data_IF_825459878559
#
_entry.id   IF_825459878559
#
_cell.length_a   1.000
_cell.length_b   1.000
_cell.length_c   1.000
_cell.angle_alpha   90.00
_cell.angle_beta   90.00
_cell.angle_gamma   90.00
#
_symmetry.space_group_name_H-M   'P 1'
#
loop_
_entity.id
_entity.type
_entity.pdbx_description
1 polymer ?
#
# COMPACT_ATOMS: atom_id res chain seq x y z
N UNK A 1 -17.59 19.45 -4.49
CA UNK A 1 -17.00 18.62 -5.03
C UNK A 1 -15.85 18.28 -4.16
N UNK A 2 -15.67 16.64 -4.10
CA UNK A 2 -15.07 16.10 -3.00
C UNK A 2 -13.80 15.87 -3.99
N UNK A 3 -12.28 16.55 -3.52
CA UNK A 3 -11.46 16.08 -3.95
C UNK A 3 -10.50 14.98 -3.01
N UNK A 4 -9.83 14.03 -3.74
CA UNK A 4 -8.93 12.88 -3.36
C UNK A 4 -8.30 13.76 -1.94
N UNK A 5 -7.56 14.21 -2.86
CA UNK A 5 -6.31 14.98 -2.22
C UNK A 5 -6.79 15.90 -1.05
N UNK A 6 -8.19 16.33 -0.97
CA UNK A 6 -8.70 17.04 0.56
C UNK A 6 -8.60 15.94 1.28
N UNK A 7 -9.53 14.39 0.69
CA UNK A 7 -9.91 13.72 1.89
C UNK A 7 -8.72 13.00 2.42
N UNK A 8 -7.03 13.23 1.81
CA UNK A 8 -6.18 12.85 2.25
C UNK A 8 -5.40 13.69 3.70
N UNK A 9 -5.76 14.73 3.19
CA UNK A 9 -5.10 16.24 3.96
C UNK A 9 -5.70 16.04 5.58
N UNK A 10 -4.50 16.37 6.59
CA UNK A 10 -4.85 15.60 7.97
C UNK A 10 -5.30 16.72 8.86
N UNK A 11 -5.71 18.00 7.30
CA UNK A 11 -6.51 19.45 8.42
C UNK A 11 -7.68 19.43 8.00
N UNK A 12 -8.24 18.71 6.63
CA UNK A 12 -9.01 19.04 5.90
C UNK A 12 -10.12 17.29 5.71
N UNK A 13 -8.98 16.45 5.84
CA UNK A 13 -9.93 15.38 5.28
C UNK A 13 -10.93 14.93 6.31
N UNK A 14 -10.52 15.00 7.92
CA UNK A 14 -11.62 15.03 8.73
C UNK A 14 -13.16 15.54 8.59
N UNK A 15 -12.51 16.56 7.95
CA UNK A 15 -14.09 17.74 7.81
C UNK A 15 -14.73 17.26 6.13
N UNK A 16 -14.08 17.16 5.30
CA UNK A 16 -14.56 16.05 4.01
C UNK A 16 -15.18 14.92 4.80
N UNK A 17 -14.67 13.95 5.11
CA UNK A 17 -15.46 12.94 5.74
C UNK A 17 -16.67 13.09 6.50
N UNK A 18 -16.36 14.25 7.32
CA UNK A 18 -18.06 14.85 7.77
C UNK A 18 -19.02 15.35 6.75
N UNK A 19 -18.74 15.76 6.23
CA UNK A 19 -19.94 16.09 4.59
C UNK A 19 -19.97 14.76 4.21
N UNK A 20 -19.12 14.20 4.05
CA UNK A 20 -19.98 13.03 3.53
C UNK A 20 -20.82 11.93 4.27
N UNK A 21 -20.40 12.06 5.48
CA UNK A 21 -21.32 11.01 6.62
C UNK A 21 -22.69 11.56 6.52
N UNK A 22 -22.69 13.16 6.71
CA UNK A 22 -23.59 13.90 6.72
C UNK A 22 -24.60 14.14 5.61
N UNK A 23 -24.03 13.47 4.14
CA UNK A 23 -24.83 14.16 3.23
C UNK A 23 -25.38 12.12 3.07
N UNK A 24 -24.86 11.00 3.72
CA UNK A 24 -25.19 9.89 3.10
C UNK A 24 -26.37 9.64 4.27
N UNK A 25 -26.65 10.20 5.50
CA UNK A 25 -27.30 10.59 6.47
C UNK A 25 -28.64 10.85 6.12
N UNK A 26 -28.72 11.43 4.99
CA UNK A 26 -30.09 11.91 4.23
C UNK A 26 -30.58 10.78 3.36
N UNK A 27 -29.79 9.72 3.23
CA UNK A 27 -30.58 9.00 2.45
C UNK A 27 -31.26 7.42 3.25
N UNK A 28 -31.83 7.54 2.65
CA UNK A 28 -32.62 6.05 3.59
C UNK A 28 -31.88 5.09 3.27
N UNK A 29 -31.41 4.34 4.88
CA UNK A 29 -30.68 2.83 4.57
C UNK A 29 -29.57 2.70 4.95
N UNK A 30 -28.73 3.53 4.97
CA UNK A 30 -27.62 4.17 5.85
C UNK A 30 -27.47 4.49 6.97
N UNK A 31 -26.73 3.68 8.20
CA UNK A 31 -26.67 4.23 9.84
C UNK A 31 -25.62 5.13 9.46
N UNK A 32 -25.73 6.29 9.98
CA UNK A 32 -25.22 7.24 9.70
C UNK A 32 -24.09 7.23 11.16
N UNK A 33 -22.86 7.53 11.32
CA UNK A 33 -21.91 7.33 11.89
C UNK A 33 -22.05 9.06 12.71
N UNK A 34 -22.07 9.31 13.81
CA UNK A 34 -22.09 10.77 14.56
C UNK A 34 -20.96 11.15 13.96
N UNK A 35 -21.01 12.43 14.20
CA UNK A 35 -20.21 13.41 13.58
C UNK A 35 -18.93 12.92 14.20
N UNK A 36 -18.50 13.45 15.72
CA UNK A 36 -17.87 13.57 16.62
C UNK A 36 -17.34 12.19 16.42
N UNK A 37 -17.14 10.70 15.79
CA UNK A 37 -16.71 10.10 15.51
C UNK A 37 -15.92 9.92 14.42
N UNK A 38 -16.81 10.44 13.52
CA UNK A 38 -15.90 11.00 11.92
C UNK A 38 -14.71 11.36 11.86
N UNK A 39 -13.85 11.95 12.40
CA UNK A 39 -12.60 11.98 12.92
C UNK A 39 -11.52 10.70 12.95
N UNK A 40 -11.86 9.81 13.59
CA UNK A 40 -11.31 8.40 14.25
C UNK A 40 -11.63 7.55 13.04
N UNK A 41 -13.08 7.33 12.63
CA UNK A 41 -12.69 6.63 11.61
C UNK A 41 -12.37 7.00 10.19
N UNK A 42 -12.12 8.26 9.98
CA UNK A 42 -11.61 9.06 9.24
C UNK A 42 -10.11 8.47 9.04
N UNK A 43 -9.35 8.44 10.40
CA UNK A 43 -7.70 8.22 10.86
C UNK A 43 -7.74 6.54 10.31
N UNK A 44 -8.86 5.83 10.94
CA UNK A 44 -8.03 4.61 10.83
C UNK A 44 -8.65 3.97 9.14
N UNK A 45 -9.83 4.71 8.55
CA UNK A 45 -9.73 4.10 7.29
C UNK A 45 -8.51 4.44 6.47
N UNK A 46 -8.64 5.75 6.40
CA UNK A 46 -7.54 6.19 5.42
C UNK A 46 -6.41 6.49 5.86
N UNK A 47 -5.78 6.12 6.53
CA UNK A 47 -4.35 6.46 7.64
C UNK A 47 -3.82 5.09 7.91
N UNK A 48 -4.83 4.20 7.87
CA UNK A 48 -4.47 2.54 7.98
C UNK A 48 -3.05 2.00 7.83
N UNK A 49 -2.29 2.60 6.90
CA UNK A 49 -0.92 1.87 6.21
C UNK A 49 -0.21 3.13 7.06
N UNK A 50 -0.25 4.44 7.36
CA UNK A 50 0.96 5.32 8.38
C UNK A 50 0.41 4.30 9.90
N UNK A 51 -0.80 4.17 10.69
CA UNK A 51 -1.27 3.44 11.85
C UNK A 51 -0.36 2.51 11.87
N UNK A 52 -0.29 1.76 11.19
CA UNK A 52 0.39 0.22 10.62
C UNK A 52 2.15 -0.07 10.63
N UNK A 53 2.65 1.79 10.09
CA UNK A 53 3.84 1.96 9.99
C UNK A 53 4.46 2.22 11.50
N UNK A 54 3.73 3.56 11.99
CA UNK A 54 3.98 3.89 13.71
C UNK A 54 3.76 2.83 14.57
N UNK A 55 2.79 1.54 14.26
CA UNK A 55 2.85 0.07 15.19
C UNK A 55 4.02 -0.47 15.30
N UNK A 56 3.96 -0.82 13.70
CA UNK A 56 5.64 -1.58 13.58
C UNK A 56 6.72 -0.97 14.37
N UNK A 57 6.77 0.47 14.27
CA UNK A 57 7.77 1.54 14.73
C UNK A 57 7.89 1.16 16.12
N UNK A 58 6.98 1.46 16.62
CA UNK A 58 6.83 1.54 18.17
C UNK A 58 7.16 -0.06 18.91
N UNK A 59 6.88 -1.20 18.08
CA UNK A 59 7.75 -2.34 18.57
C UNK A 59 8.92 -2.37 18.74
N UNK A 60 9.48 -2.01 17.34
CA UNK A 60 10.74 -2.02 16.87
C UNK A 60 11.67 -1.33 18.24
N UNK A 61 10.90 -0.25 18.86
CA UNK A 61 11.75 0.73 19.80
C UNK A 61 11.17 0.50 21.65
N UNK A 62 10.60 -0.65 21.63
CA UNK A 62 10.43 -1.26 22.69
C UNK A 62 11.08 -2.52 23.12
N UNK A 63 11.95 -3.41 21.89
CA UNK A 63 12.48 -4.37 22.19
C UNK A 63 13.94 -4.02 22.80
N UNK A 64 13.69 -2.44 22.46
CA UNK A 64 15.24 -2.05 22.19
C UNK A 64 16.27 -1.58 23.56
N UNK A 65 15.27 -1.80 24.59
CA UNK A 65 15.06 -1.33 26.16
C UNK A 65 15.44 -2.21 27.29
N UNK A 66 15.92 -3.44 26.77
CA UNK A 66 16.33 -4.16 27.92
C UNK A 66 17.54 -4.48 27.63
N UNK A 67 18.64 -3.51 27.16
CA UNK A 67 20.08 -3.65 27.18
C UNK A 67 20.32 -2.61 26.86
N UNK A 68 20.52 -1.63 27.99
CA UNK A 68 21.50 -0.31 27.66
C UNK A 68 21.15 0.26 29.44
N UNK A 69 21.99 -0.37 30.77
CA UNK A 69 22.44 -0.03 31.47
C UNK A 69 23.82 -0.75 31.09
N UNK A 70 24.81 0.55 31.20
CA UNK A 70 26.33 0.42 30.88
C UNK A 70 26.49 0.86 29.75
N UNK A 71 26.49 2.11 28.87
CA UNK A 71 27.78 3.09 28.77
C UNK A 71 27.76 4.64 28.81
N UNK A 72 28.20 5.08 29.74
CA UNK A 72 28.30 6.72 29.56
C UNK A 72 29.54 7.15 29.11
N UNK A 73 29.85 7.88 27.90
CA UNK A 73 30.24 8.87 28.41
C UNK A 73 30.44 8.86 26.42
N UNK A 74 31.05 10.57 25.93
CA UNK A 74 31.56 10.67 25.11
C UNK A 74 31.60 10.90 23.73
N UNK A 75 31.58 11.09 22.52
CA UNK A 75 31.70 12.74 22.33
C UNK A 75 30.59 13.54 21.59
N UNK A 76 30.59 15.18 22.12
CA UNK A 76 30.33 15.84 20.79
C UNK A 76 31.07 15.97 19.47
N UNK A 77 30.52 16.51 18.34
CA UNK A 77 30.91 17.08 17.11
C UNK A 77 30.08 17.10 16.30
N UNK A 78 29.34 18.70 15.84
CA UNK A 78 29.18 19.57 14.87
C UNK A 78 29.82 18.79 13.64
N UNK A 79 28.91 19.51 12.54
CA UNK A 79 29.09 19.24 11.47
C UNK A 79 27.63 19.33 10.33
N UNK A 80 27.90 20.98 10.02
CA UNK A 80 26.62 21.25 9.17
C UNK A 80 27.11 21.51 7.87
N UNK A 81 26.69 20.46 6.62
CA UNK A 81 26.98 20.37 5.18
C UNK A 81 25.26 20.73 4.54
N UNK A 82 25.90 22.26 4.04
CA UNK A 82 24.92 22.06 2.98
C UNK A 82 25.16 21.94 1.63
N UNK A 83 24.24 20.81 0.56
CA UNK A 83 24.35 20.84 -0.56
C UNK A 83 22.82 20.95 -0.99
N UNK A 84 22.65 22.07 -1.96
CA UNK A 84 22.14 22.32 -3.04
C UNK A 84 21.11 21.15 -3.77
N UNK A 85 20.30 21.65 -4.15
CA UNK A 85 19.90 20.65 -4.95
C UNK A 85 20.12 20.61 -6.84
N UNK A 86 19.36 19.73 -7.38
CA UNK A 86 19.24 19.30 -8.61
C UNK A 86 20.46 18.51 -9.54
N UNK A 87 20.47 17.28 -8.79
CA UNK A 87 20.74 16.35 -9.84
C UNK A 87 20.16 14.55 -9.38
N UNK A 88 19.23 14.63 -8.64
CA UNK A 88 17.88 13.31 -7.98
C UNK A 88 16.86 13.35 -9.10
N UNK A 89 16.84 13.75 -10.13
CA UNK A 89 15.30 13.15 -11.11
C UNK A 89 15.66 11.99 -12.08
N UNK A 90 16.64 11.35 -12.08
CA UNK A 90 17.07 9.89 -13.27
C UNK A 90 16.95 8.93 -12.27
N UNK A 91 17.16 8.50 -11.04
CA UNK A 91 16.91 7.23 -10.18
C UNK A 91 15.41 6.77 -10.72
N UNK A 92 14.81 6.37 -11.39
CA UNK A 92 13.47 5.66 -11.59
C UNK A 92 13.50 4.78 -10.35
N UNK A 93 12.92 5.23 -9.15
CA UNK A 93 12.43 4.65 -8.17
C UNK A 93 11.64 3.78 -8.12
N UNK A 94 11.79 2.34 -7.78
CA UNK A 94 10.94 1.17 -9.01
C UNK A 94 9.63 1.35 -8.13
N UNK A 95 9.19 0.96 -9.09
CA UNK A 95 7.44 1.55 -8.94
C UNK A 95 7.34 0.66 -7.49
N UNK A 96 8.05 -0.57 -7.27
CA UNK A 96 8.16 -0.90 -5.78
C UNK A 96 7.85 -0.81 -4.90
N UNK A 97 8.93 0.33 -4.84
CA UNK A 97 9.31 1.72 -3.33
C UNK A 97 8.40 2.95 -3.31
N UNK A 98 7.63 2.81 -4.48
CA UNK A 98 6.24 4.26 -4.43
C UNK A 98 5.38 3.04 -4.02
N UNK A 99 4.86 2.21 -4.53
CA UNK A 99 3.60 1.27 -3.87
C UNK A 99 3.82 0.90 -2.61
N UNK A 100 3.02 1.30 -1.79
CA UNK A 100 3.12 0.16 -0.29
C UNK A 100 2.79 -1.14 -1.10
N UNK A 101 3.70 -2.01 -0.28
CA UNK A 101 2.59 -3.60 -0.04
C UNK A 101 2.04 -4.00 0.41
N UNK A 102 0.83 -4.04 -0.93
CA UNK A 102 -0.07 -3.96 -0.84
C UNK A 102 -0.66 -5.27 0.07
N UNK A 103 -1.84 -5.52 0.89
CA UNK A 103 -2.24 -6.72 1.08
C UNK A 103 -1.96 -7.91 0.34
N UNK A 104 -1.14 -8.56 0.70
CA UNK A 104 -1.17 -10.27 -0.21
C UNK A 104 -2.45 -11.02 -0.20
N UNK A 105 -2.70 -10.87 -1.32
CA UNK A 105 -4.19 -11.40 -1.43
C UNK A 105 -3.56 -12.77 -2.20
N UNK A 106 -3.36 -13.93 -1.55
CA UNK A 106 -3.46 -14.93 -2.45
C UNK A 106 -4.50 -15.43 -3.19
N UNK A 107 -4.40 -15.44 -4.41
CA UNK A 107 -5.27 -15.53 -5.67
C UNK A 107 -4.84 -17.07 -5.68
N UNK A 108 -6.84 -17.59 -6.07
CA UNK A 108 -6.54 -18.81 -6.38
C UNK A 108 -6.17 -18.65 -8.24
N UNK A 109 -5.97 -20.07 -8.60
CA UNK A 109 -5.65 -20.15 -10.36
C UNK A 109 -6.39 -20.04 -10.75
N UNK A 110 -7.53 -20.08 -10.70
CA UNK A 110 -8.77 -19.35 -11.84
C UNK A 110 -8.82 -17.94 -11.59
N UNK A 111 -8.77 -17.26 -10.42
CA UNK A 111 -9.11 -15.94 -9.88
C UNK A 111 -7.52 -15.21 -11.27
N UNK A 112 -6.12 -16.12 -10.92
CA UNK A 112 -5.30 -15.58 -11.87
C UNK A 112 -5.74 -15.37 -13.36
N UNK A 113 -5.87 -16.42 -13.94
CA UNK A 113 -6.72 -16.44 -15.01
C UNK A 113 -7.26 -15.59 -15.62
N UNK A 114 -8.54 -15.28 -14.54
CA UNK A 114 -8.99 -14.75 -14.75
C UNK A 114 -9.10 -13.08 -14.61
N UNK A 115 -7.93 -12.40 -13.98
CA UNK A 115 -7.44 -11.53 -14.24
C UNK A 115 -6.05 -11.62 -15.26
N UNK A 116 -5.88 -12.12 -15.78
CA UNK A 116 -5.08 -12.15 -16.94
C UNK A 116 -5.72 -11.76 -17.99
N UNK A 117 -6.99 -12.57 -17.92
CA UNK A 117 -7.66 -12.44 -19.58
C UNK A 117 -8.38 -10.93 -19.65
N UNK A 118 -8.26 -10.06 -18.32
CA UNK A 118 -8.94 -8.94 -17.62
C UNK A 118 -7.62 -7.84 -18.40
N UNK A 119 -6.53 -8.39 -18.09
CA UNK A 119 -5.73 -7.12 -18.16
C UNK A 119 -4.91 -6.89 -19.49
N UNK A 120 -5.17 -8.57 -20.29
CA UNK A 120 -5.24 -8.33 -21.76
C UNK A 120 -6.16 -7.31 -22.52
N UNK A 121 -7.88 -7.70 -21.83
CA UNK A 121 -8.87 -6.85 -22.51
C UNK A 121 -8.43 -5.33 -22.60
N UNK A 122 -7.67 -4.60 -20.82
CA UNK A 122 -7.81 -3.35 -20.88
C UNK A 122 -6.02 -2.96 -21.87
N UNK A 123 -5.76 -3.73 -22.00
CA UNK A 123 -4.13 -3.52 -22.59
C UNK A 123 -4.88 -3.43 -24.34
N UNK A 124 -5.29 -3.64 -24.35
CA UNK A 124 -5.80 -3.72 -25.54
C UNK A 124 -6.81 -2.45 -26.05
N UNK A 125 -7.48 -1.89 -25.05
CA UNK A 125 -8.09 -0.53 -24.88
C UNK A 125 -7.70 0.63 -24.62
N UNK A 126 -6.49 0.17 -24.08
CA UNK A 126 -5.73 1.50 -23.68
C UNK A 126 -4.29 1.68 -24.08
N UNK A 127 -4.44 1.05 -25.45
CA UNK A 127 -2.87 0.71 -26.01
C UNK A 127 -2.28 2.18 -26.51
N UNK A 128 -3.02 2.96 -26.53
CA UNK A 128 -2.53 4.80 -26.61
C UNK A 128 -1.63 5.19 -25.68
N UNK A 129 -2.40 4.74 -24.21
CA UNK A 129 -1.62 5.00 -22.99
C UNK A 129 -0.17 4.64 -22.35
N UNK A 130 0.57 5.06 -22.97
CA UNK A 130 2.11 4.40 -22.41
C UNK A 130 2.28 4.24 -21.19
N UNK A 131 1.70 5.15 -20.06
CA UNK A 131 2.04 4.64 -18.51
C UNK A 131 1.32 3.57 -18.62
N UNK A 132 -0.11 3.56 -18.82
CA UNK A 132 -1.16 2.38 -18.61
C UNK A 132 -0.43 1.30 -19.12
N UNK A 133 0.19 1.23 -20.57
CA UNK A 133 0.53 -0.25 -20.80
C UNK A 133 2.02 -0.54 -20.11
N UNK A 134 2.95 0.32 -19.89
CA UNK A 134 3.51 -0.45 -18.91
C UNK A 134 3.59 -0.70 -17.51
N UNK A 135 2.71 -0.42 -16.59
CA UNK A 135 2.01 -0.70 -15.34
C UNK A 135 1.04 -2.15 -15.50
N UNK A 136 0.36 -2.30 -16.57
CA UNK A 136 -0.08 -3.41 -17.02
C UNK A 136 0.60 -4.58 -17.28
N UNK A 137 1.54 -4.20 -18.57
CA UNK A 137 2.61 -5.59 -18.89
C UNK A 137 3.30 -6.03 -17.61
N UNK A 138 3.90 -5.00 -16.23
CA UNK A 138 4.02 -5.59 -14.99
C UNK A 138 3.49 -6.41 -14.34
N UNK A 139 2.29 -5.94 -14.08
CA UNK A 139 1.14 -6.38 -13.41
C UNK A 139 0.95 -8.06 -14.15
N UNK A 140 0.65 -8.17 -15.50
CA UNK A 140 0.38 -9.13 -15.92
C UNK A 140 2.15 -10.45 -15.79
N UNK A 141 2.70 -9.73 -15.85
CA UNK A 141 4.14 -10.28 -15.82
C UNK A 141 4.14 -10.71 -14.11
N UNK A 142 3.78 -10.31 -13.31
CA UNK A 142 3.96 -11.14 -12.19
C UNK A 142 3.07 -11.86 -11.94
N UNK A 143 1.25 -11.57 -12.24
CA UNK A 143 0.46 -12.87 -12.37
C UNK A 143 0.55 -14.20 -13.02
N UNK A 144 1.24 -14.14 -14.20
CA UNK A 144 2.32 -15.22 -14.71
C UNK A 144 3.15 -15.85 -14.02
N UNK A 145 4.13 -14.95 -13.53
CA UNK A 145 5.31 -15.79 -12.24
C UNK A 145 4.75 -16.46 -11.32
N UNK A 146 3.19 -15.89 -10.63
CA UNK A 146 2.14 -16.46 -9.63
C UNK A 146 1.81 -18.50 -10.21
N UNK A 147 1.14 -17.71 -11.50
CA UNK A 147 0.56 -19.08 -12.04
C UNK A 147 1.56 -20.01 -11.94
N UNK A 148 3.01 -19.72 -12.45
CA UNK A 148 3.50 -20.58 -13.09
C UNK A 148 4.28 -21.45 -11.67
N UNK A 149 4.48 -20.56 -10.75
CA UNK A 149 4.52 -21.05 -8.97
C UNK A 149 3.29 -22.19 -8.82
N UNK A 150 2.41 -22.06 -8.88
CA UNK A 150 0.99 -23.01 -8.88
C UNK A 150 1.39 -24.68 -9.35
N UNK A 151 1.65 -24.24 -10.77
CA UNK A 151 1.73 -25.17 -11.51
C UNK A 151 2.87 -25.66 -11.24
N UNK A 152 4.11 -25.54 -11.01
CA UNK A 152 5.17 -26.42 -10.11
C UNK A 152 4.26 -26.84 -9.11
N UNK A 153 3.72 -26.56 -8.09
CA UNK A 153 3.52 -27.10 -6.36
C UNK A 153 2.52 -28.37 -7.19
N UNK A 154 1.77 -27.80 -8.01
CA UNK A 154 0.97 -29.38 -8.66
C UNK A 154 1.58 -30.61 -9.41
N UNK A 155 2.83 -30.14 -9.95
CA UNK A 155 3.35 -31.17 -10.34
C UNK A 155 4.76 -31.72 -9.58
N UNK A 156 4.76 -31.27 -8.41
CA UNK A 156 6.10 -31.70 -7.31
C UNK A 156 4.75 -33.24 -6.45
N UNK A 157 3.14 -32.36 -6.39
CA UNK A 157 2.79 -33.25 -5.40
C UNK A 157 2.76 -34.76 -5.68
N UNK A 158 2.73 -35.02 -7.00
CA UNK A 158 2.45 -36.00 -7.81
C UNK A 158 3.67 -37.27 -7.31
N UNK A 159 4.43 -36.54 -7.17
CA UNK A 159 5.97 -37.49 -7.20
C UNK A 159 6.78 -38.25 -5.92
N UNK A 160 5.08 -38.25 -4.91
CA UNK A 160 5.60 -38.71 -3.39
C UNK A 160 4.34 -39.90 -2.97
N UNK A 161 4.11 -40.01 -4.17
CA UNK A 161 2.93 -41.51 -3.71
C UNK A 161 2.95 -43.00 -4.16
N UNK A 162 4.51 -43.54 -4.14
CA UNK A 162 4.28 -44.94 -4.61
C UNK A 162 5.05 -45.57 -3.29
N UNK A 163 4.88 -45.63 -2.47
CA UNK A 163 4.88 -46.97 -1.06
C UNK A 163 4.07 -48.03 -1.75
#
# INVERSE_FOLDING_TARGET
VLSYEHLLDDKRGPVEAGRVAAFLARGGGVEAVPNERVPCVWDKVVRYGAEQRRRRAAIETKGKKETKEVERNEAQSAGTEKKDPVAEFTKARSLREILPEGPSYDFTEEQLRTVLQTLEELQKKFSEEYTLVVALEEYRKDCQRRLKKFEKVSKGTKKGSSD
#
